data_IF_998813448220
#
_entry.id   IF_998813448220
#
_cell.length_a   1.000
_cell.length_b   1.000
_cell.length_c   1.000
_cell.angle_alpha   90.00
_cell.angle_beta   90.00
_cell.angle_gamma   90.00
#
_symmetry.space_group_name_H-M   'P 1'
#
loop_
_entity.id
_entity.type
_entity.pdbx_description
1 polymer ?
#
# COMPACT_ATOMS: atom_id res chain seq x y z
N UNK A 1 -39.30 -5.76 -29.94
CA UNK A 1 -39.44 -4.82 -28.87
C UNK A 1 -38.74 -5.35 -27.52
N UNK A 2 -39.61 -6.44 -27.32
CA UNK A 2 -39.82 -7.05 -25.47
C UNK A 2 -38.44 -7.70 -25.09
N UNK A 3 -37.83 -8.28 -26.14
CA UNK A 3 -37.04 -9.47 -25.96
C UNK A 3 -35.60 -8.56 -25.45
N UNK A 4 -35.24 -7.23 -26.13
CA UNK A 4 -33.91 -6.71 -26.60
C UNK A 4 -33.99 -5.95 -24.88
N UNK A 5 -35.31 -5.54 -24.48
CA UNK A 5 -35.52 -5.01 -23.24
C UNK A 5 -35.36 -5.85 -21.99
N UNK A 6 -35.37 -7.09 -22.15
CA UNK A 6 -35.58 -8.16 -21.03
C UNK A 6 -33.70 -8.23 -21.05
N UNK A 7 -33.23 -8.21 -22.02
CA UNK A 7 -31.33 -8.81 -22.67
C UNK A 7 -31.12 -7.94 -21.81
N UNK A 8 -31.20 -6.28 -21.80
CA UNK A 8 -30.42 -5.41 -21.20
C UNK A 8 -30.78 -5.34 -19.92
N UNK A 9 -31.89 -5.77 -19.67
CA UNK A 9 -32.16 -5.69 -18.08
C UNK A 9 -31.23 -6.54 -17.39
N UNK A 10 -31.02 -7.75 -17.56
CA UNK A 10 -29.99 -9.16 -17.35
C UNK A 10 -28.57 -8.25 -17.38
N UNK A 11 -28.02 -7.46 -18.08
CA UNK A 11 -26.79 -7.22 -18.29
C UNK A 11 -26.09 -6.23 -17.16
N UNK A 12 -27.61 -5.54 -17.27
CA UNK A 12 -27.44 -4.16 -15.99
C UNK A 12 -27.40 -5.26 -15.26
N UNK A 13 -28.18 -6.12 -13.97
CA UNK A 13 -27.98 -6.34 -13.18
C UNK A 13 -26.59 -7.20 -12.90
N UNK A 14 -25.96 -8.55 -14.06
CA UNK A 14 -24.93 -8.83 -14.11
C UNK A 14 -23.87 -7.89 -13.62
N UNK A 15 -23.69 -6.74 -14.42
CA UNK A 15 -22.54 -5.46 -14.38
C UNK A 15 -22.54 -4.99 -12.58
N UNK A 16 -23.86 -4.74 -12.35
CA UNK A 16 -23.99 -4.11 -10.97
C UNK A 16 -23.42 -5.16 -9.99
N UNK A 17 -24.34 -6.60 -9.94
CA UNK A 17 -23.25 -7.83 -9.18
C UNK A 17 -22.07 -8.10 -9.29
N UNK A 18 -21.19 -7.51 -10.30
CA UNK A 18 -20.00 -7.79 -10.41
C UNK A 18 -19.21 -6.74 -9.83
N UNK A 19 -19.43 -5.08 -10.23
CA UNK A 19 -19.15 -4.31 -9.31
C UNK A 19 -19.27 -4.14 -7.52
N UNK A 20 -20.81 -4.92 -6.96
CA UNK A 20 -20.84 -5.22 -6.03
C UNK A 20 -19.39 -6.14 -5.29
N UNK A 21 -19.36 -6.68 -6.28
CA UNK A 21 -18.56 -8.01 -5.73
C UNK A 21 -16.96 -7.45 -5.87
N UNK A 22 -16.66 -6.58 -6.32
CA UNK A 22 -14.79 -5.80 -6.76
C UNK A 22 -14.89 -5.11 -5.83
N UNK A 23 -15.92 -4.67 -5.25
CA UNK A 23 -15.76 -3.58 -4.00
C UNK A 23 -15.53 -3.86 -2.80
N UNK A 24 -16.53 -5.14 -2.61
CA UNK A 24 -16.45 -6.31 -1.56
C UNK A 24 -15.06 -6.55 -1.40
N UNK A 25 -14.21 -7.36 -2.32
CA UNK A 25 -12.87 -7.99 -2.44
C UNK A 25 -11.83 -6.60 -2.18
N UNK A 26 -12.17 -5.28 -2.78
CA UNK A 26 -10.90 -4.53 -2.58
C UNK A 26 -11.17 -4.01 -0.66
N UNK A 27 -12.24 -3.90 -0.23
CA UNK A 27 -12.80 -3.10 0.98
C UNK A 27 -12.34 -4.25 2.19
N UNK A 28 -11.95 -5.87 1.72
CA UNK A 28 -11.75 -6.83 2.53
C UNK A 28 -10.40 -6.83 2.08
N UNK A 29 -9.29 -5.87 1.91
CA UNK A 29 -7.65 -6.03 1.41
C UNK A 29 -7.36 -4.77 1.79
N UNK A 30 -7.64 -3.72 1.65
CA UNK A 30 -7.38 -2.33 1.38
C UNK A 30 -8.43 -1.28 1.86
N UNK A 31 -8.37 -0.72 2.39
CA UNK A 31 -8.85 0.12 3.42
C UNK A 31 -8.36 1.70 3.56
N UNK A 32 -9.12 2.75 2.89
CA UNK A 32 -8.17 4.12 3.06
C UNK A 32 -9.55 4.72 3.81
N UNK A 33 -9.00 4.78 5.32
CA UNK A 33 -9.99 5.34 6.65
C UNK A 33 -10.44 7.06 6.98
N UNK A 34 -9.72 7.57 6.41
CA UNK A 34 -9.89 9.52 5.94
C UNK A 34 -9.73 9.46 4.83
N UNK A 35 -10.66 10.45 4.25
CA UNK A 35 -10.46 11.18 3.30
C UNK A 35 -9.53 12.69 3.41
N UNK A 36 -9.71 13.10 4.77
CA UNK A 36 -8.62 14.31 4.90
C UNK A 36 -7.25 14.16 4.47
N UNK A 37 -6.63 13.22 4.21
CA UNK A 37 -5.41 12.75 4.09
C UNK A 37 -4.46 13.95 3.13
N UNK A 38 -3.97 14.08 3.87
CA UNK A 38 -2.86 15.34 2.84
C UNK A 38 -2.47 15.05 1.28
N UNK A 39 -2.88 16.00 0.65
CA UNK A 39 -2.72 16.65 -0.86
C UNK A 39 -3.69 15.30 -1.38
N UNK A 40 -3.11 15.39 -2.76
CA UNK A 40 -3.43 14.77 -4.16
C UNK A 40 -3.35 12.61 -3.50
N UNK A 41 -2.56 12.64 -2.24
CA UNK A 41 -2.43 11.30 -1.81
C UNK A 41 -3.55 10.38 -1.78
N UNK A 42 -4.84 10.73 -1.35
CA UNK A 42 -6.07 10.03 -1.13
C UNK A 42 -6.44 9.33 -2.37
N UNK A 43 -6.80 10.32 -3.40
CA UNK A 43 -7.16 10.55 -4.67
C UNK A 43 -6.44 9.34 -5.62
N UNK A 44 -4.81 9.45 -5.33
CA UNK A 44 -3.59 8.51 -6.17
C UNK A 44 -4.09 7.13 -5.34
N UNK A 45 -4.30 7.01 -4.00
CA UNK A 45 -4.54 5.64 -3.43
C UNK A 45 -5.78 5.03 -3.77
N UNK A 46 -6.83 6.04 -4.06
CA UNK A 46 -8.18 5.83 -4.26
C UNK A 46 -8.15 5.13 -5.55
N UNK A 47 -7.70 5.64 -6.51
CA UNK A 47 -7.74 5.07 -7.82
C UNK A 47 -6.66 3.98 -7.85
N UNK A 48 -5.79 3.98 -6.91
CA UNK A 48 -4.43 2.34 -6.91
C UNK A 48 -5.31 1.25 -6.36
N UNK A 49 -6.66 1.60 -5.69
CA UNK A 49 -7.11 0.74 -4.56
C UNK A 49 -7.10 -0.72 -4.90
N UNK A 50 -7.32 -0.94 -5.79
CA UNK A 50 -8.06 -2.29 -6.91
C UNK A 50 -6.36 -3.28 -6.77
N UNK A 51 -5.14 -2.48 -7.12
CA UNK A 51 -4.19 -3.01 -7.16
C UNK A 51 -3.60 -3.58 -6.47
N UNK A 52 -3.50 -2.51 -5.10
CA UNK A 52 -3.17 -2.77 -3.33
C UNK A 52 -3.83 -4.01 -2.71
N UNK A 53 -5.29 -3.65 -3.15
CA UNK A 53 -6.20 -5.18 -3.04
C UNK A 53 -5.52 -6.25 -3.61
N UNK A 54 -5.36 -6.30 -4.42
CA UNK A 54 -5.22 -7.59 -4.92
C UNK A 54 -3.80 -8.41 -4.65
N UNK A 55 -2.84 -7.31 -4.63
CA UNK A 55 -1.32 -7.69 -3.85
C UNK A 55 -1.40 -7.97 -2.31
N UNK A 56 -2.59 -7.51 -1.57
CA UNK A 56 -2.79 -7.95 -0.15
C UNK A 56 -3.26 -8.91 -0.17
N UNK A 57 -4.53 -9.34 -0.99
CA UNK A 57 -4.92 -10.85 -1.31
C UNK A 57 -3.89 -11.90 -1.32
N UNK A 58 -3.33 -11.81 -2.54
CA UNK A 58 -1.93 -12.34 -2.62
C UNK A 58 -1.01 -13.17 -1.51
N UNK A 59 -0.98 -12.08 -0.57
CA UNK A 59 -0.71 -12.17 0.32
C UNK A 59 -0.84 -12.41 1.54
N UNK A 60 -2.29 -12.96 1.39
CA UNK A 60 -3.19 -12.86 2.53
C UNK A 60 -3.10 -11.89 4.04
N UNK A 61 -2.74 -10.99 3.69
CA UNK A 61 -2.74 -9.78 4.36
C UNK A 61 -3.64 -8.69 3.90
N UNK A 62 -4.28 -7.43 4.99
CA UNK A 62 -5.21 -6.55 4.90
C UNK A 62 -4.01 -5.12 5.16
N UNK A 63 -4.57 -4.09 4.22
CA UNK A 63 -3.74 -2.71 4.32
C UNK A 63 -4.82 -2.13 4.66
N UNK A 64 -4.68 -1.06 5.74
CA UNK A 64 -5.05 0.29 6.25
C UNK A 64 -4.39 1.45 6.24
N UNK A 65 -5.26 2.54 5.48
CA UNK A 65 -3.89 3.71 5.34
C UNK A 65 -4.83 4.76 6.35
N UNK A 66 -4.46 5.43 7.23
CA UNK A 66 -5.38 6.58 8.18
C UNK A 66 -4.51 7.82 8.11
N UNK A 67 -4.88 8.51 8.22
CA UNK A 67 -3.90 9.78 8.55
C UNK A 67 -3.52 9.73 9.36
N UNK A 68 -1.94 10.31 9.72
CA UNK A 68 -1.27 10.16 10.71
C UNK A 68 -1.07 11.08 12.04
N UNK A 69 -1.88 11.84 11.90
CA UNK A 69 -2.59 12.44 13.39
C UNK A 69 -3.58 11.79 13.85
N UNK A 70 -4.13 10.67 13.22
CA UNK A 70 -5.25 9.56 14.03
C UNK A 70 -4.40 9.43 15.39
N UNK A 71 -3.26 9.34 15.06
CA UNK A 71 -2.17 8.72 15.60
C UNK A 71 -2.07 9.09 17.49
N UNK A 72 -2.49 10.37 17.61
CA UNK A 72 -2.57 11.20 18.35
C UNK A 72 -3.54 12.20 19.15
N UNK A 73 -4.79 11.57 18.29
CA UNK A 73 -6.16 12.08 18.24
C UNK A 73 -6.75 12.18 19.60
N UNK A 74 -6.55 11.25 20.11
CA UNK A 74 -6.86 11.04 21.78
C UNK A 74 -6.09 11.57 23.45
N UNK A 75 -4.65 11.60 22.50
CA UNK A 75 -3.97 12.40 23.81
C UNK A 75 -4.32 13.73 23.74
N UNK A 76 -4.89 13.96 24.63
CA UNK A 76 -4.84 15.86 25.33
C UNK A 76 -3.71 16.45 25.55
N UNK A 77 -2.42 15.26 25.91
CA UNK A 77 -1.06 15.59 25.77
C UNK A 77 -0.38 16.25 24.98
N UNK A 78 -0.62 15.43 24.08
CA UNK A 78 0.19 15.45 22.35
C UNK A 78 0.70 17.48 22.31
N UNK A 79 2.16 17.36 22.06
CA UNK A 79 2.24 18.76 21.23
C UNK A 79 1.55 19.23 19.74
N UNK A 80 1.20 20.41 20.19
CA UNK A 80 0.82 20.51 18.84
C UNK A 80 1.64 20.65 17.44
N UNK A 81 3.07 20.97 17.86
CA UNK A 81 3.96 20.54 17.00
C UNK A 81 4.36 19.44 16.33
N UNK A 82 3.93 18.33 17.44
CA UNK A 82 3.52 16.68 16.92
C UNK A 82 2.81 16.23 16.32
N UNK A 83 1.15 17.06 16.22
CA UNK A 83 0.22 17.39 15.11
C UNK A 83 0.62 17.69 13.86
N UNK A 84 1.57 19.04 13.64
CA UNK A 84 1.53 19.62 12.74
C UNK A 84 3.23 18.70 12.06
N UNK A 85 4.01 17.83 12.93
CA UNK A 85 4.83 17.09 12.20
C UNK A 85 4.30 15.84 11.93
N UNK A 86 2.56 15.33 11.84
CA UNK A 86 1.66 14.19 11.12
C UNK A 86 1.29 14.79 10.30
N UNK A 87 0.95 16.10 9.94
CA UNK A 87 0.02 16.72 9.31
C UNK A 87 0.20 16.06 7.49
N UNK A 88 1.28 15.85 6.91
CA UNK A 88 1.53 15.55 5.81
C UNK A 88 2.10 13.99 5.64
N UNK A 89 1.56 13.03 6.76
CA UNK A 89 2.16 11.85 6.78
C UNK A 89 0.19 10.77 6.89
N UNK A 90 1.15 9.57 6.23
CA UNK A 90 0.25 7.90 6.27
C UNK A 90 0.46 7.79 7.46
N UNK A 91 -0.01 6.98 8.32
CA UNK A 91 -0.50 5.70 9.38
C UNK A 91 -0.34 4.58 8.15
N UNK A 92 0.40 3.76 7.88
CA UNK A 92 -0.22 2.25 7.19
C UNK A 92 0.09 0.97 8.04
N UNK A 93 -0.77 0.61 8.04
CA UNK A 93 -0.99 -0.16 8.96
C UNK A 93 -1.14 -2.05 8.09
N UNK A 94 -0.44 -2.68 8.01
CA UNK A 94 -0.47 -3.82 7.78
C UNK A 94 -0.53 -5.25 8.69
N UNK A 95 -1.46 -6.05 8.31
CA UNK A 95 -2.00 -7.19 9.29
C UNK A 95 -2.45 -8.24 8.58
N UNK A 96 -1.61 -9.45 8.61
CA UNK A 96 -1.86 -10.52 8.92
C UNK A 96 -3.13 -11.44 8.91
N UNK A 97 -4.01 -11.71 7.61
CA UNK A 97 -5.25 -12.28 8.27
C UNK A 97 -5.49 -13.83 8.60
N UNK A 98 -4.35 -14.40 8.58
CA UNK A 98 -4.72 -15.72 9.35
C UNK A 98 -4.10 -15.55 10.62
N UNK A 99 -2.93 -15.02 10.90
CA UNK A 99 -2.92 -14.56 12.85
C UNK A 99 -3.05 -13.67 13.48
N UNK A 100 -3.67 -12.98 12.62
CA UNK A 100 -4.14 -11.16 13.64
C UNK A 100 -2.87 -10.64 13.34
N UNK A 101 -1.58 -10.70 13.18
CA UNK A 101 -0.76 -10.13 13.82
C UNK A 101 -0.82 -8.63 13.01
N UNK A 102 -0.45 -7.42 13.40
CA UNK A 102 -0.09 -6.22 12.76
C UNK A 102 1.32 -5.58 12.73
N UNK A 103 1.27 -4.69 12.08
CA UNK A 103 2.51 -4.01 12.17
C UNK A 103 2.24 -2.51 11.24
N UNK A 104 2.42 -1.40 11.93
CA UNK A 104 2.22 -0.45 11.43
C UNK A 104 3.70 1.27 11.44
N UNK A 105 3.49 1.51 10.69
CA UNK A 105 4.69 2.65 10.55
C UNK A 105 4.01 4.05 9.78
N UNK A 106 4.75 4.92 10.06
CA UNK A 106 4.23 6.35 10.10
C UNK A 106 5.04 7.05 8.92
N UNK A 107 4.87 7.23 7.30
CA UNK A 107 5.34 7.52 6.02
C UNK A 107 4.82 8.56 5.16
N UNK A 108 5.59 8.92 4.83
CA UNK A 108 5.28 10.99 3.79
C UNK A 108 3.67 10.35 3.28
N UNK A 109 2.99 11.28 2.91
CA UNK A 109 1.85 11.37 1.99
C UNK A 109 2.43 12.41 1.15
N UNK A 110 3.59 12.74 0.47
CA UNK A 110 3.64 14.42 -0.36
C UNK A 110 3.63 13.39 -1.61
N UNK A 111 2.88 13.46 -2.73
CA UNK A 111 2.80 12.63 -3.80
C UNK A 111 3.95 13.35 -4.66
N UNK A 112 3.67 15.12 -4.66
CA UNK A 112 5.14 15.20 -5.34
C UNK A 112 6.56 14.81 -5.30
N UNK A 113 6.83 14.62 -4.24
CA UNK A 113 8.34 13.82 -3.80
C UNK A 113 8.49 12.93 -4.41
N UNK A 114 9.74 12.59 -4.84
CA UNK A 114 10.31 11.33 -4.93
C UNK A 114 11.28 10.51 -4.21
N UNK A 115 11.58 9.03 -3.81
CA UNK A 115 11.84 8.76 -3.09
C UNK A 115 13.26 8.09 -2.93
N UNK A 116 13.97 8.14 -2.42
CA UNK A 116 15.06 7.25 -2.71
C UNK A 116 15.05 5.57 -2.44
N UNK A 117 14.88 4.67 -2.99
CA UNK A 117 14.93 3.31 -2.92
C UNK A 117 16.35 3.07 -2.86
N UNK A 118 17.12 2.47 -2.16
CA UNK A 118 18.10 1.34 -2.16
C UNK A 118 18.30 -0.44 -1.98
N UNK A 119 18.82 -0.87 -2.93
CA UNK A 119 19.03 -1.94 -3.03
C UNK A 119 20.20 -2.66 -3.09
N UNK A 120 20.40 -3.67 -2.37
CA UNK A 120 22.04 -4.37 -2.80
C UNK A 120 21.97 -5.44 -3.50
N UNK A 121 22.83 -5.85 -4.45
CA UNK A 121 22.20 -7.14 -4.49
C UNK A 121 24.45 -7.47 -4.89
N UNK A 122 24.05 -8.75 -4.40
CA UNK A 122 25.57 -9.17 -5.22
C UNK A 122 25.64 -9.70 -6.22
N UNK A 123 25.98 -9.50 -7.46
CA UNK A 123 26.60 -9.82 -8.66
C UNK A 123 27.82 -10.67 -8.76
N UNK A 124 27.41 -11.78 -9.37
CA UNK A 124 28.70 -12.09 -10.12
C UNK A 124 29.17 -12.43 -11.37
N UNK A 125 30.64 -11.68 -11.51
CA UNK A 125 31.42 -11.81 -12.59
C UNK A 125 31.96 -13.08 -13.06
N UNK A 126 32.05 -13.16 -14.13
CA UNK A 126 32.74 -14.38 -14.38
C UNK A 126 33.66 -14.23 -15.94
N UNK A 127 35.22 -13.99 -15.12
CA UNK A 127 36.03 -13.87 -16.74
C UNK A 127 37.15 -15.01 -16.67
N UNK A 128 37.05 -15.79 -17.69
CA UNK A 128 37.50 -17.04 -17.60
C UNK A 128 37.38 -18.01 -16.77
N UNK A 129 38.23 -18.09 -16.12
CA UNK A 129 38.07 -19.48 -14.83
C UNK A 129 38.35 -18.17 -13.69
N UNK A 130 38.02 -17.44 -13.20
CA UNK A 130 37.72 -16.37 -12.57
C UNK A 130 36.57 -16.30 -12.16
N UNK A 131 35.84 -16.35 -11.45
CA UNK A 131 34.75 -15.84 -10.50
C UNK A 131 34.58 -14.97 -9.45
N UNK A 132 34.26 -13.93 -9.54
CA UNK A 132 34.39 -12.60 -8.71
C UNK A 132 32.88 -11.97 -8.46
N UNK A 133 32.40 -12.00 -7.17
CA UNK A 133 31.37 -11.15 -6.26
C UNK A 133 31.46 -10.21 -6.08
N UNK A 134 30.63 -9.42 -6.60
CA UNK A 134 30.84 -7.75 -6.49
C UNK A 134 29.33 -7.33 -5.88
N UNK A 135 29.55 -6.74 -4.46
CA UNK A 135 28.31 -6.07 -4.13
C UNK A 135 28.24 -4.81 -4.71
N UNK A 136 26.96 -4.70 -5.70
CA UNK A 136 26.67 -3.47 -6.71
C UNK A 136 25.57 -3.47 -5.65
N UNK A 137 25.57 -1.24 -5.35
CA UNK A 137 24.02 -0.79 -4.67
C UNK A 137 23.56 -0.46 -5.84
N UNK A 138 22.23 -0.60 -6.09
CA UNK A 138 21.29 0.15 -7.15
C UNK A 138 20.36 1.29 -6.05
N UNK A 139 20.35 2.28 -6.94
CA UNK A 139 19.78 3.49 -6.20
C UNK A 139 18.26 3.86 -7.52
N UNK A 140 17.23 3.86 -7.08
CA UNK A 140 15.91 4.28 -7.85
C UNK A 140 15.50 5.54 -6.71
N UNK A 141 14.59 5.48 -7.90
CA UNK A 141 13.69 6.99 -7.62
C UNK A 141 12.13 6.06 -7.79
N UNK A 142 11.41 5.87 -6.40
CA UNK A 142 9.81 6.01 -6.56
C UNK A 142 9.52 7.15 -6.24
N UNK A 143 8.34 7.02 -7.18
CA UNK A 143 7.14 7.75 -6.80
C UNK A 143 6.19 7.13 -5.38
N UNK A 144 5.50 8.02 -5.37
CA UNK A 144 4.64 8.16 -4.42
C UNK A 144 3.72 6.36 -4.29
N UNK A 145 3.08 6.14 -5.08
CA UNK A 145 2.37 4.95 -5.08
C UNK A 145 3.79 3.39 -4.95
N UNK A 146 4.64 3.47 -5.80
CA UNK A 146 5.48 2.32 -5.32
C UNK A 146 6.44 2.89 -4.19
N UNK A 147 6.48 3.88 -3.76
CA UNK A 147 7.04 3.77 -2.17
C UNK A 147 6.20 3.34 -1.28
N UNK A 148 4.52 3.74 -1.36
CA UNK A 148 3.97 3.01 -0.77
C UNK A 148 3.84 1.55 -0.99
N UNK A 149 4.02 0.75 -2.12
CA UNK A 149 3.95 -0.38 -2.00
C UNK A 149 5.36 -0.56 -1.44
N UNK A 150 6.41 -0.58 -1.14
CA UNK A 150 7.84 -0.52 -0.93
C UNK A 150 7.37 -1.15 0.93
N UNK A 151 6.71 -0.15 0.92
CA UNK A 151 6.28 0.09 2.90
C UNK A 151 5.46 -0.77 2.75
N UNK A 152 4.68 -1.50 2.18
CA UNK A 152 3.78 -2.57 2.39
C UNK A 152 4.14 -3.69 1.92
N UNK A 153 5.17 -3.89 1.08
CA UNK A 153 6.30 -5.21 1.07
C UNK A 153 7.08 -5.19 2.13
N UNK A 154 7.97 -4.73 2.78
CA UNK A 154 8.89 -4.72 3.61
C UNK A 154 8.16 -4.77 4.93
N UNK A 155 6.67 -4.32 5.44
CA UNK A 155 6.08 -4.61 6.95
C UNK A 155 5.24 -5.99 6.71
N UNK A 156 5.10 -6.55 5.28
CA UNK A 156 4.71 -7.62 4.70
C UNK A 156 5.83 -9.12 5.13
N UNK A 157 7.07 -8.58 5.39
CA UNK A 157 8.26 -9.21 5.19
C UNK A 157 8.85 -9.55 6.81
N UNK A 158 8.44 -8.44 7.19
CA UNK A 158 8.10 -8.66 8.81
C UNK A 158 7.52 -9.29 9.51
N UNK A 159 6.45 -8.96 8.89
CA UNK A 159 5.22 -10.04 9.79
C UNK A 159 5.54 -11.42 9.39
N UNK A 160 6.28 -11.82 8.80
CA UNK A 160 5.99 -13.37 7.77
C UNK A 160 7.35 -13.75 8.36
N UNK A 161 8.42 -13.14 9.24
CA UNK A 161 9.90 -13.41 9.66
C UNK A 161 10.69 -13.33 8.63
N UNK A 162 10.70 -12.78 7.59
CA UNK A 162 11.33 -13.18 6.23
C UNK A 162 12.38 -11.53 6.15
N UNK A 163 12.40 -10.95 7.15
CA UNK A 163 13.03 -9.40 7.20
C UNK A 163 14.48 -10.19 7.07
N UNK A 164 14.95 -10.14 6.26
CA UNK A 164 16.63 -9.51 6.60
C UNK A 164 17.21 -8.26 6.64
N UNK A 165 18.00 -8.31 8.11
CA UNK A 165 18.35 -7.16 8.79
C UNK A 165 18.96 -6.31 8.10
#
# INVERSE_FOLDING_TARGET
MKLRNCINGIQNQIEKRNIIKKEKMIAGYFKLHDDTIYGDSYNQLYNARTTFANYAKSKGISIDVYDARQTIANDEYAPVSLGNSLSDKLMLKVTNILTGKSKARIISANTDNTYVHNNIKLDVFHNGNVTETYETKQVHEDTFLRYMYRNVESLTKYLNGKANI
#
